data_IF_913531869241
#
_entry.id   IF_913531869241
#
_cell.length_a   1.000
_cell.length_b   1.000
_cell.length_c   1.000
_cell.angle_alpha   90.00
_cell.angle_beta   90.00
_cell.angle_gamma   90.00
#
_symmetry.space_group_name_H-M   'P 1'
#
loop_
_entity.id
_entity.type
_entity.pdbx_description
1 polymer ?
#
# COMPACT_ATOMS: atom_id res chain seq x y z
N UNK A 1 -10.15 2.00 -0.15
CA UNK A 1 -9.10 2.16 0.34
C UNK A 1 -8.60 3.59 -1.06
N UNK A 2 -8.60 2.92 -2.47
CA UNK A 2 -7.84 3.18 -3.60
C UNK A 2 -9.08 4.72 -3.86
N UNK A 3 -10.04 4.89 -3.94
CA UNK A 3 -10.86 5.97 -4.15
C UNK A 3 -10.71 7.18 -3.08
N UNK A 4 -10.50 6.50 -1.87
CA UNK A 4 -10.54 7.64 -0.45
C UNK A 4 -9.07 8.07 -1.23
N UNK A 5 -7.86 7.66 -1.40
CA UNK A 5 -7.10 8.27 -1.22
C UNK A 5 -6.61 9.47 -2.89
N UNK A 6 -7.32 8.56 -3.77
CA UNK A 6 -7.61 9.80 -4.94
C UNK A 6 -8.24 10.60 -4.20
N UNK A 7 -9.53 10.84 -3.78
CA UNK A 7 -10.43 12.42 -3.24
C UNK A 7 -9.49 13.11 -2.66
N UNK A 8 -8.81 12.22 -1.14
CA UNK A 8 -7.92 13.24 -0.45
C UNK A 8 -6.92 13.85 -1.61
N UNK A 9 -6.29 13.13 -2.58
CA UNK A 9 -5.02 13.83 -3.18
C UNK A 9 -5.99 14.93 -4.26
N UNK A 10 -6.91 14.99 -4.67
CA UNK A 10 -7.81 15.91 -5.50
C UNK A 10 -7.64 15.84 -6.69
N UNK A 11 -7.38 14.01 -6.74
CA UNK A 11 -7.74 13.57 -8.02
C UNK A 11 -8.91 12.78 -8.54
N UNK A 12 -9.54 13.29 -10.02
CA UNK A 12 -10.66 12.75 -10.25
C UNK A 12 -10.35 11.35 -11.39
N UNK A 13 -10.80 10.76 -11.44
CA UNK A 13 -10.89 9.92 -12.79
C UNK A 13 -12.00 10.67 -13.82
N UNK A 14 -11.88 11.13 -15.20
CA UNK A 14 -12.45 11.58 -16.20
C UNK A 14 -13.87 10.66 -16.22
N UNK A 15 -14.93 11.72 -16.31
CA UNK A 15 -15.88 11.18 -16.50
C UNK A 15 -16.07 10.89 -18.54
N UNK A 16 -15.35 11.43 -19.07
CA UNK A 16 -15.68 11.36 -20.53
C UNK A 16 -14.56 10.35 -21.64
N UNK A 17 -13.48 10.35 -20.67
CA UNK A 17 -11.86 8.76 -21.04
C UNK A 17 -11.92 8.26 -19.65
N UNK A 18 -12.29 6.95 -20.20
CA UNK A 18 -10.85 6.07 -19.78
C UNK A 18 -9.98 6.20 -19.68
N UNK A 19 -9.37 5.63 -18.42
CA UNK A 19 -7.91 6.15 -17.82
C UNK A 19 -7.55 7.29 -17.91
N UNK A 20 -7.95 8.09 -18.22
CA UNK A 20 -7.93 9.65 -17.89
C UNK A 20 -8.23 10.38 -16.63
N UNK A 21 -7.09 10.77 -15.48
CA UNK A 21 -7.02 11.09 -14.57
C UNK A 21 -6.62 12.85 -14.68
N UNK A 22 -7.34 13.33 -14.08
CA UNK A 22 -7.51 14.95 -13.57
C UNK A 22 -7.17 15.68 -12.67
N UNK A 23 -6.06 16.55 -11.85
CA UNK A 23 -5.57 17.25 -11.23
C UNK A 23 -6.82 17.91 -10.69
N UNK A 24 -7.45 18.21 -9.74
CA UNK A 24 -8.13 19.31 -9.85
C UNK A 24 -7.80 20.70 -8.75
N UNK A 25 -7.33 21.63 -9.06
CA UNK A 25 -7.56 22.45 -7.80
C UNK A 25 -8.64 22.75 -7.20
N UNK A 26 -8.65 23.36 -5.85
CA UNK A 26 -9.83 23.60 -4.89
C UNK A 26 -9.79 24.73 -4.54
N UNK A 27 -10.42 25.93 -4.28
CA UNK A 27 -11.89 25.74 -4.46
C UNK A 27 -12.08 26.20 -6.36
N UNK A 28 -11.22 26.69 -7.53
CA UNK A 28 -11.02 27.30 -8.65
C UNK A 28 -11.87 26.07 -9.59
N UNK A 29 -12.06 24.84 -8.57
CA UNK A 29 -12.34 23.85 -9.64
C UNK A 29 -11.66 23.33 -10.87
N UNK A 30 -10.18 24.19 -11.10
CA UNK A 30 -9.62 24.12 -12.50
C UNK A 30 -8.48 23.29 -12.40
N UNK A 31 -7.82 22.41 -13.72
CA UNK A 31 -7.41 21.14 -14.01
C UNK A 31 -6.34 21.72 -14.44
N UNK A 32 -5.20 21.38 -13.09
CA UNK A 32 -4.16 21.85 -13.34
C UNK A 32 -2.94 20.77 -14.02
N UNK A 33 -3.34 19.40 -13.62
CA UNK A 33 -2.37 18.50 -14.47
C UNK A 33 -3.72 17.29 -15.48
N UNK A 34 -3.33 16.92 -16.39
CA UNK A 34 -3.92 15.57 -16.83
C UNK A 34 -2.72 14.33 -17.13
N UNK A 35 -3.28 13.20 -16.56
CA UNK A 35 -2.55 11.97 -16.59
C UNK A 35 -3.48 10.63 -17.63
N UNK A 36 -2.73 10.39 -18.57
CA UNK A 36 -3.55 9.06 -19.37
C UNK A 36 -2.83 7.86 -18.96
N UNK A 37 -3.67 6.81 -18.17
CA UNK A 37 -2.98 5.63 -18.01
C UNK A 37 -2.84 4.89 -19.32
N UNK A 38 -1.74 4.12 -19.79
CA UNK A 38 -1.50 3.59 -21.04
C UNK A 38 -1.52 1.72 -20.59
N UNK A 39 -1.31 1.75 -19.24
CA UNK A 39 -0.92 0.38 -19.25
C UNK A 39 -0.58 0.01 -17.70
N UNK A 40 -1.52 -0.94 -17.35
CA UNK A 40 -1.72 -1.14 -15.69
C UNK A 40 -1.35 -2.78 -15.34
N UNK A 41 -0.41 -2.77 -14.68
CA UNK A 41 0.14 -3.98 -14.12
C UNK A 41 -0.25 -4.39 -13.10
N UNK A 42 -1.51 -5.60 -12.82
CA UNK A 42 -2.34 -5.40 -12.16
C UNK A 42 -1.72 -6.29 -10.62
N UNK A 43 -2.45 -5.85 -9.55
CA UNK A 43 -1.67 -6.33 -8.18
C UNK A 43 -1.69 -7.89 -8.12
N UNK A 44 -0.57 -8.42 -7.78
CA UNK A 44 -0.31 -10.11 -7.65
C UNK A 44 0.11 -10.15 -5.73
N UNK A 45 -0.77 -11.08 -5.75
CA UNK A 45 -0.43 -11.39 -4.31
C UNK A 45 0.68 -11.65 -4.01
N UNK A 46 1.48 -12.70 -5.00
CA UNK A 46 2.74 -13.16 -4.71
C UNK A 46 4.06 -12.34 -4.89
N UNK A 47 3.70 -10.92 -5.59
CA UNK A 47 4.94 -9.78 -5.83
C UNK A 47 4.55 -8.77 -4.83
N UNK A 48 3.14 -8.89 -4.20
CA UNK A 48 2.54 -7.91 -3.12
C UNK A 48 2.73 -6.45 -3.59
N UNK A 49 2.86 -5.81 -5.18
CA UNK A 49 3.00 -5.06 -5.51
C UNK A 49 1.99 -4.91 -7.23
N UNK A 50 2.06 -3.32 -7.48
CA UNK A 50 1.08 -3.18 -8.35
C UNK A 50 1.93 -1.78 -9.64
N UNK A 51 1.95 -1.89 -10.51
CA UNK A 51 2.25 -0.56 -11.51
C UNK A 51 1.61 0.10 -12.67
N UNK A 52 2.23 1.32 -13.28
CA UNK A 52 1.11 1.74 -14.12
C UNK A 52 1.99 2.51 -14.71
N UNK A 53 1.84 2.60 -16.04
CA UNK A 53 2.93 3.26 -17.14
C UNK A 53 1.72 4.18 -17.66
N UNK A 54 1.80 5.76 -17.45
CA UNK A 54 0.86 6.90 -17.92
C UNK A 54 1.81 8.00 -18.16
N UNK A 55 1.11 8.76 -19.38
CA UNK A 55 1.29 9.80 -19.82
C UNK A 55 0.88 10.91 -19.34
N UNK A 56 1.96 11.67 -18.42
CA UNK A 56 1.44 13.35 -18.46
C UNK A 56 1.57 14.47 -19.82
N UNK A 57 0.14 14.28 -19.97
CA UNK A 57 -0.04 15.30 -21.27
C UNK A 57 0.28 16.55 -21.15
N UNK A 58 0.62 17.41 -19.92
CA UNK A 58 1.20 19.02 -19.96
C UNK A 58 2.55 19.00 -20.95
N UNK A 59 3.48 18.11 -20.14
CA UNK A 59 4.76 17.76 -20.03
C UNK A 59 5.19 17.02 -21.38
N UNK A 60 3.77 15.81 -21.66
CA UNK A 60 4.01 14.78 -22.66
C UNK A 60 5.21 13.27 -21.73
N UNK A 61 5.75 13.78 -20.63
CA UNK A 61 7.20 12.56 -20.38
C UNK A 61 5.88 11.29 -20.06
N UNK A 62 6.48 10.66 -19.96
CA UNK A 62 6.02 9.33 -19.63
C UNK A 62 6.13 8.90 -17.93
N UNK A 63 5.62 8.51 -17.31
CA UNK A 63 5.50 8.39 -15.91
C UNK A 63 5.31 6.74 -15.63
N UNK A 64 6.19 5.90 -14.84
CA UNK A 64 5.76 5.04 -14.54
C UNK A 64 5.94 5.02 -12.98
N UNK A 65 4.76 4.21 -12.23
CA UNK A 65 4.19 4.48 -10.52
C UNK A 65 4.00 3.16 -10.59
N UNK A 66 4.87 2.79 -9.17
CA UNK A 66 5.05 1.63 -8.83
C UNK A 66 4.05 1.81 -6.98
N UNK A 67 3.18 1.14 -6.91
CA UNK A 67 3.04 0.91 -5.58
C UNK A 67 3.18 -0.47 -4.85
N UNK A 68 3.25 -0.68 -3.71
CA UNK A 68 3.29 -1.99 -2.91
C UNK A 68 3.61 -2.12 -1.70
N UNK A 69 4.07 -3.51 -1.29
CA UNK A 69 4.73 -3.38 0.20
C UNK A 69 5.83 -2.96 0.29
N UNK A 70 6.19 -2.15 1.36
CA UNK A 70 7.58 -1.38 1.65
C UNK A 70 8.43 -2.27 1.51
N UNK A 71 8.59 -3.59 1.90
CA UNK A 71 9.60 -4.49 2.01
C UNK A 71 10.22 -4.43 0.48
N UNK A 72 9.10 -4.94 -0.27
CA UNK A 72 8.94 -5.42 -1.53
C UNK A 72 9.66 -4.07 -2.52
N UNK A 73 9.42 -2.92 -2.23
CA UNK A 73 9.46 -1.88 -2.79
C UNK A 73 11.05 -1.31 -2.92
N UNK A 74 11.42 -1.70 -1.16
CA UNK A 74 12.65 -1.14 -1.35
C UNK A 74 13.66 -1.81 -2.03
N UNK A 75 13.59 -2.88 -2.50
CA UNK A 75 14.87 -3.67 -3.06
C UNK A 75 14.76 -3.23 -4.45
N UNK A 76 13.64 -2.42 -5.38
CA UNK A 76 13.54 -1.95 -6.51
C UNK A 76 13.94 -0.71 -6.21
N UNK A 77 14.53 0.35 -5.64
CA UNK A 77 14.78 1.72 -4.98
C UNK A 77 16.64 1.82 -6.16
N UNK A 78 16.33 2.79 -6.28
CA UNK A 78 18.05 3.14 -6.72
C UNK A 78 18.90 3.72 -5.59
N UNK A 79 18.06 4.61 -5.01
CA UNK A 79 18.51 5.60 -3.82
C UNK A 79 17.58 5.11 -2.51
N UNK A 80 17.82 3.88 -1.41
CA UNK A 80 16.89 4.15 -0.42
C UNK A 80 17.51 5.34 0.93
N UNK A 81 16.56 5.84 1.11
CA UNK A 81 16.45 7.35 2.55
C UNK A 81 17.32 6.63 3.87
N UNK A 82 17.66 6.83 4.07
CA UNK A 82 17.87 6.36 5.88
C UNK A 82 16.87 5.81 7.01
N UNK A 83 15.82 6.95 6.83
CA UNK A 83 15.13 6.73 7.49
C UNK A 83 14.00 5.87 7.46
N UNK A 84 13.78 4.95 5.89
CA UNK A 84 13.01 4.22 5.16
C UNK A 84 12.72 2.82 5.97
N UNK A 85 13.62 2.44 6.05
CA UNK A 85 13.01 1.38 7.53
C UNK A 85 12.44 1.23 8.66
N UNK A 86 13.15 2.32 9.54
CA UNK A 86 12.76 2.81 10.55
C UNK A 86 11.15 3.43 10.51
N UNK A 87 10.97 3.98 9.51
CA UNK A 87 9.65 4.64 9.71
C UNK A 87 8.50 3.66 9.15
N UNK A 88 8.47 2.99 8.26
CA UNK A 88 7.61 2.05 7.72
C UNK A 88 6.88 1.04 8.52
N UNK A 89 8.48 0.56 9.82
CA UNK A 89 8.04 -0.30 10.46
C UNK A 89 7.57 0.39 11.82
N UNK A 90 7.48 1.80 12.41
CA UNK A 90 7.41 2.24 13.47
C UNK A 90 5.64 2.29 12.98
N UNK A 91 4.89 2.34 11.81
CA UNK A 91 3.71 2.93 11.44
C UNK A 91 2.97 1.46 11.71
N UNK A 92 3.62 0.68 10.79
CA UNK A 92 3.28 -1.05 10.76
C UNK A 92 2.85 -1.87 12.37
N UNK A 93 4.01 -1.19 13.10
CA UNK A 93 3.83 -1.93 14.53
C UNK A 93 2.89 -1.02 15.12
N UNK A 94 2.10 0.35 14.61
CA UNK A 94 1.26 1.06 15.36
C UNK A 94 -0.10 0.45 14.69
N UNK A 95 0.04 -1.13 14.11
CA UNK A 95 -1.43 -1.62 13.22
C UNK A 95 -1.92 -0.93 12.19
N UNK A 96 -0.75 -0.09 11.23
CA UNK A 96 -1.44 0.90 10.00
C UNK A 96 -1.18 0.17 9.05
N UNK A 97 -1.47 0.12 7.99
CA UNK A 97 -1.63 -0.51 6.80
C UNK A 97 -0.52 0.16 5.96
N UNK A 98 1.10 0.23 5.60
CA UNK A 98 1.55 1.37 5.01
C UNK A 98 1.89 0.64 3.26
N UNK A 99 1.82 1.79 2.48
CA UNK A 99 2.23 1.44 1.17
C UNK A 99 3.37 2.22 0.72
N UNK A 100 4.52 1.65 0.33
CA UNK A 100 5.87 2.72 -0.34
C UNK A 100 5.18 2.85 -2.03
N UNK A 101 5.07 4.33 -2.27
CA UNK A 101 5.36 4.68 -3.73
C UNK A 101 6.81 4.85 -4.02
N UNK A 102 6.49 4.74 -5.13
CA UNK A 102 8.20 4.90 -5.96
C UNK A 102 7.52 4.97 -7.86
N UNK A 103 8.46 5.99 -8.05
CA UNK A 103 8.22 6.37 -9.38
C UNK A 103 9.45 6.38 -10.65
N UNK A 104 9.18 6.41 -11.89
CA UNK A 104 10.56 6.77 -12.89
C UNK A 104 9.64 7.58 -13.80
N UNK A 105 10.86 8.10 -14.62
CA UNK A 105 10.65 8.82 -16.07
C UNK A 105 11.17 7.71 -16.95
N UNK A 106 10.15 7.77 -18.14
CA UNK A 106 11.02 7.04 -19.61
C UNK A 106 10.97 8.51 -20.16
N UNK A 107 12.12 8.03 -21.10
CA UNK A 107 12.13 8.77 -22.33
C UNK A 107 11.26 8.27 -23.51
N UNK A 108 10.83 9.12 -24.31
CA UNK A 108 9.48 8.81 -25.06
C UNK A 108 9.75 8.17 -26.25
N UNK A 109 11.36 7.90 -26.67
CA UNK A 109 11.86 7.18 -27.63
C UNK A 109 11.93 6.06 -27.54
N UNK A 110 11.75 5.16 -25.66
CA UNK A 110 11.47 3.68 -25.27
C UNK A 110 10.11 3.76 -25.58
N UNK A 111 8.97 4.39 -25.66
CA UNK A 111 7.83 3.67 -25.50
C UNK A 111 6.70 4.23 -26.82
N UNK A 112 7.14 4.69 -27.65
CA UNK A 112 6.65 5.19 -29.36
C UNK A 112 5.63 3.61 -29.69
N UNK A 113 4.35 4.36 -30.06
CA UNK A 113 3.37 3.17 -30.46
C UNK A 113 3.48 2.48 -30.35
N UNK A 114 4.55 0.97 -30.23
CA UNK A 114 4.38 -0.47 -30.43
C UNK A 114 4.98 -1.43 -29.35
N UNK A 115 6.17 -0.43 -28.79
CA UNK A 115 6.50 -0.62 -27.60
C UNK A 115 6.19 -1.15 -26.47
N UNK A 116 4.73 -0.55 -26.20
CA UNK A 116 4.14 -0.69 -24.26
C UNK A 116 4.22 -1.76 -24.16
N UNK A 117 3.42 -2.63 -25.26
CA UNK A 117 2.89 -3.94 -24.83
C UNK A 117 3.96 -4.97 -24.54
N UNK A 118 4.52 -4.93 -25.36
CA UNK A 118 6.01 -5.55 -25.72
C UNK A 118 7.27 -5.10 -24.35
N UNK A 119 7.18 -4.24 -23.56
CA UNK A 119 7.80 -4.03 -21.94
C UNK A 119 7.59 -5.16 -21.09
N UNK A 120 8.41 -5.44 -20.62
CA UNK A 120 8.27 -6.20 -19.69
C UNK A 120 8.15 -5.86 -18.00
N UNK A 121 7.38 -6.13 -17.65
CA UNK A 121 7.20 -6.20 -15.43
C UNK A 121 8.68 -5.44 -14.92
N UNK A 122 9.35 -6.54 -15.54
CA UNK A 122 10.89 -6.16 -14.53
C UNK A 122 11.81 -4.74 -14.96
N UNK A 123 11.31 -4.56 -16.23
CA UNK A 123 12.17 -3.61 -16.45
C UNK A 123 11.53 -2.31 -16.32
N UNK A 124 10.11 -2.53 -15.65
CA UNK A 124 9.50 -0.70 -15.61
C UNK A 124 9.76 -1.10 -14.13
N UNK A 125 9.52 -2.27 -13.36
CA UNK A 125 9.76 -2.27 -11.53
C UNK A 125 11.44 -2.43 -11.33
N UNK A 126 12.12 -1.42 -12.10
CA UNK A 126 13.37 -1.25 -11.49
C UNK A 126 13.64 -0.08 -11.71
N UNK A 127 15.33 0.20 -10.57
CA UNK A 127 16.03 1.85 -10.93
C UNK A 127 14.73 2.96 -10.46
N UNK A 128 13.75 2.44 -9.56
CA UNK A 128 12.81 3.30 -9.14
C UNK A 128 13.45 4.49 -7.97
N UNK A 129 12.84 5.44 -8.35
CA UNK A 129 13.00 6.68 -7.46
C UNK A 129 11.55 6.50 -5.66
N UNK A 130 12.34 7.37 -4.76
CA UNK A 130 11.19 6.92 -3.45
C UNK A 130 10.60 7.68 -3.72
N UNK A 131 9.03 8.06 -3.68
CA UNK A 131 7.92 8.76 -3.81
C UNK A 131 7.50 8.96 -2.70
N UNK A 132 7.49 8.33 -1.55
CA UNK A 132 6.71 8.31 0.18
C UNK A 132 6.09 7.10 0.38
N UNK A 133 5.34 7.33 1.50
CA UNK A 133 4.91 6.13 2.06
C UNK A 133 2.87 6.58 2.48
N UNK A 134 2.41 5.76 1.97
CA UNK A 134 0.49 6.21 2.37
C UNK A 134 0.15 5.57 3.53
N UNK A 135 -0.28 6.09 4.41
CA UNK A 135 -0.26 5.03 5.73
C UNK A 135 -1.69 5.17 6.27
N UNK A 136 -2.38 4.47 6.04
CA UNK A 136 -4.07 3.60 6.11
C UNK A 136 -4.01 3.43 7.59
N UNK A 137 -4.47 4.54 8.74
CA UNK A 137 -5.06 3.70 9.65
C UNK A 137 -6.42 3.28 9.88
N UNK A 138 -6.52 2.47 9.88
CA UNK A 138 -8.13 1.11 9.97
C UNK A 138 -8.11 1.25 11.49
N UNK A 139 -9.42 2.32 12.13
CA UNK A 139 -9.93 2.43 13.27
C UNK A 139 -10.81 1.06 13.61
N UNK A 140 -10.47 0.38 14.61
CA UNK A 140 -11.44 -0.52 14.77
C UNK A 140 -13.07 -0.47 14.93
N UNK A 141 -13.74 -1.01 15.16
CA UNK A 141 -15.22 -0.63 15.91
C UNK A 141 -14.55 -0.50 17.39
N UNK A 142 -15.48 0.55 17.89
CA UNK A 142 -15.28 0.79 19.35
C UNK A 142 -16.21 -0.42 20.10
N UNK A 143 -17.10 -0.93 19.45
CA UNK A 143 -17.69 -1.69 20.12
C UNK A 143 -16.92 -3.20 20.48
N UNK A 144 -16.70 -3.48 19.73
CA UNK A 144 -15.72 -4.77 19.72
C UNK A 144 -14.88 -4.95 21.08
N UNK A 145 -13.91 -3.78 21.35
CA UNK A 145 -13.02 -3.60 22.51
C UNK A 145 -14.38 -4.27 23.43
N UNK A 146 -14.89 -3.94 23.76
CA UNK A 146 -16.36 -4.16 25.16
C UNK A 146 -17.04 -5.29 24.87
N UNK A 147 -17.16 -6.21 23.46
CA UNK A 147 -17.49 -7.26 22.88
C UNK A 147 -16.46 -8.21 23.54
N UNK A 148 -15.47 -8.22 23.13
CA UNK A 148 -14.07 -8.73 23.48
C UNK A 148 -13.89 -9.10 25.15
N UNK A 149 -13.83 -8.42 26.04
CA UNK A 149 -14.08 -8.22 27.57
C UNK A 149 -15.15 -8.09 28.36
N UNK A 150 -16.54 -8.79 27.43
CA UNK A 150 -17.66 -9.42 27.59
C UNK A 150 -17.39 -11.02 27.99
N UNK A 151 -17.05 -11.34 26.29
CA UNK A 151 -16.81 -12.60 26.18
C UNK A 151 -15.67 -13.20 27.24
N UNK A 152 -14.42 -12.62 27.39
CA UNK A 152 -13.90 -12.89 28.09
C UNK A 152 -13.87 -12.81 30.27
N UNK A 153 -15.33 -12.37 30.71
CA UNK A 153 -15.09 -11.68 31.60
C UNK A 153 -16.04 -13.28 31.29
N UNK A 154 -17.07 -13.90 30.41
CA UNK A 154 -18.13 -14.92 30.86
C UNK A 154 -17.23 -16.16 30.74
N UNK A 155 -16.26 -16.29 30.66
CA UNK A 155 -15.32 -17.20 30.61
C UNK A 155 -14.66 -17.96 29.14
N UNK A 156 -15.40 -17.38 28.16
CA UNK A 156 -15.18 -17.80 26.96
C UNK A 156 -13.71 -17.52 25.66
N UNK A 157 -13.36 -18.16 25.44
CA UNK A 157 -11.88 -18.12 25.04
C UNK A 157 -12.15 -17.19 23.32
N UNK A 158 -11.56 -15.85 23.59
CA UNK A 158 -11.61 -15.51 21.90
C UNK A 158 -10.03 -15.80 21.47
N UNK A 159 -10.41 -16.02 19.98
CA UNK A 159 -9.23 -16.13 19.47
C UNK A 159 -9.07 -15.12 17.97
N UNK A 160 -8.52 -14.71 17.28
CA UNK A 160 -8.07 -13.87 16.08
C UNK A 160 -7.40 -14.91 15.28
N UNK A 161 -7.99 -15.18 14.25
CA UNK A 161 -7.48 -15.41 12.42
C UNK A 161 -7.77 -14.33 11.75
N UNK A 162 -6.48 -13.99 11.19
CA UNK A 162 -6.22 -12.73 10.47
C UNK A 162 -4.91 -13.26 9.00
N UNK A 163 -4.96 -12.75 8.19
CA UNK A 163 -4.39 -12.49 6.80
C UNK A 163 -3.45 -11.32 7.03
N UNK A 164 -3.39 -10.76 7.41
CA UNK A 164 -2.53 -9.31 7.90
C UNK A 164 -1.11 -9.48 8.13
N UNK A 165 -0.43 -8.77 8.16
CA UNK A 165 0.70 -8.71 8.56
C UNK A 165 1.10 -9.02 9.93
N UNK A 166 2.31 -10.07 10.30
CA UNK A 166 2.09 -10.23 11.53
C UNK A 166 2.30 -9.36 12.59
N UNK A 167 3.26 -8.21 12.58
CA UNK A 167 3.46 -6.87 13.04
C UNK A 167 2.08 -5.89 13.42
N UNK A 168 1.19 -6.18 12.74
CA UNK A 168 -0.44 -5.87 12.83
C UNK A 168 -1.44 -6.38 13.35
N UNK A 169 -1.10 -7.65 13.22
CA UNK A 169 -1.97 -8.73 14.09
C UNK A 169 -1.40 -8.57 15.47
N UNK A 170 -0.05 -8.46 15.91
CA UNK A 170 0.41 -8.16 17.27
C UNK A 170 -0.12 -6.89 18.06
N UNK A 171 -0.33 -5.69 17.13
CA UNK A 171 -0.80 -4.84 17.76
C UNK A 171 -2.04 -4.38 18.00
N UNK A 172 -2.93 -5.18 17.15
CA UNK A 172 -4.01 -5.22 17.41
C UNK A 172 -4.51 -6.47 18.70
N UNK A 173 -3.97 -7.40 18.66
CA UNK A 173 -4.08 -7.84 20.18
C UNK A 173 -3.54 -7.84 21.20
N UNK A 174 -2.75 -6.59 21.50
CA UNK A 174 -2.21 -5.99 22.67
C UNK A 174 -3.26 -5.08 23.07
N UNK A 175 -3.41 -4.18 21.56
CA UNK A 175 -4.16 -3.02 22.11
C UNK A 175 -5.96 -3.53 22.35
N UNK A 176 -6.49 -4.90 22.44
CA UNK A 176 -7.96 -5.03 22.88
C UNK A 176 -7.72 -6.12 23.80
N UNK A 177 -6.93 -6.13 24.78
CA UNK A 177 -6.47 -7.29 25.78
C UNK A 177 -7.13 -8.96 25.62
N UNK A 178 -6.89 -9.03 24.05
CA UNK A 178 -6.60 -10.20 23.34
C UNK A 178 -5.90 -11.32 24.19
N UNK A 179 -5.08 -10.00 24.52
CA UNK A 179 -3.65 -11.85 24.75
C UNK A 179 -3.23 -10.38 26.11
N UNK A 180 -2.99 -11.19 27.01
CA UNK A 180 -3.24 -10.90 28.35
C UNK A 180 -1.70 -11.10 29.19
N UNK A 181 -0.76 -11.76 28.34
CA UNK A 181 1.00 -12.52 28.47
C UNK A 181 1.58 -12.04 27.64
N UNK A 182 3.00 -11.11 27.11
CA UNK A 182 3.59 -11.25 26.23
C UNK A 182 4.26 -12.35 25.65
N UNK A 183 4.59 -13.45 26.57
CA UNK A 183 5.52 -14.21 26.01
C UNK A 183 4.67 -15.00 24.80
N UNK A 184 3.31 -15.42 24.57
CA UNK A 184 3.02 -15.87 23.48
C UNK A 184 3.10 -15.52 22.10
N UNK A 185 3.80 -13.90 22.15
CA UNK A 185 3.77 -13.71 20.61
C UNK A 185 5.05 -14.49 20.15
N UNK A 186 5.85 -14.91 20.64
CA UNK A 186 7.25 -15.28 20.21
C UNK A 186 6.89 -16.51 19.17
N UNK A 187 6.06 -17.13 19.05
CA UNK A 187 5.43 -18.18 18.49
C UNK A 187 5.26 -18.03 16.84
N UNK A 188 5.11 -16.74 16.78
CA UNK A 188 4.98 -16.23 15.46
C UNK A 188 5.74 -15.75 13.94
N UNK A 189 6.94 -16.24 14.92
CA UNK A 189 8.77 -15.75 13.82
C UNK A 189 8.98 -17.26 13.26
N UNK A 190 8.16 -18.34 13.97
CA UNK A 190 8.60 -19.74 13.10
C UNK A 190 8.11 -20.53 11.42
N UNK A 191 8.40 -19.85 10.56
CA UNK A 191 8.23 -20.06 8.75
C UNK A 191 7.36 -21.80 8.86
N UNK A 192 7.58 -22.96 9.79
CA UNK A 192 6.29 -23.81 9.93
C UNK A 192 5.77 -23.67 9.99
N UNK A 193 5.12 -22.93 11.37
CA UNK A 193 3.56 -22.45 11.85
C UNK A 193 2.76 -21.61 11.08
N UNK A 194 1.97 -22.18 10.41
CA UNK A 194 0.77 -21.56 9.13
C UNK A 194 -0.21 -21.08 10.51
N UNK A 195 -0.60 -19.81 10.26
CA UNK A 195 -0.77 -18.96 11.39
C UNK A 195 -2.41 -19.42 11.94
N UNK A 196 -1.90 -19.92 13.50
CA UNK A 196 -3.05 -20.13 14.01
C UNK A 196 -2.62 -19.15 15.49
N UNK A 197 -3.19 -18.42 16.22
CA UNK A 197 -2.50 -17.60 17.22
C UNK A 197 -3.21 -18.75 18.19
N UNK A 198 -2.59 -19.23 19.25
CA UNK A 198 -3.24 -20.34 20.22
C UNK A 198 -2.00 -19.30 21.20
N UNK A 199 -2.98 -18.58 22.27
CA UNK A 199 -3.34 -18.58 23.65
C UNK A 199 -4.34 -19.69 23.95
#
# INVERSE_FOLDING_TARGET
MEKETLKASSWKLSNTENDLMELIEKPSKKVLRKIKIMRRFQFSSSLKRSSSISKILNTNKILVSVKGAPETIRGMLTNIPENYDETFKFFTRSGSRVLALAYKYLDDSSVAGSKLNTIKRESVESKLIFGGFIVFHCPMKADAVETIKMLNESSHRCIMITGDNPLTAIHVAKNKQLVRNSSLVNQLMNPFLKLMIYV
#
